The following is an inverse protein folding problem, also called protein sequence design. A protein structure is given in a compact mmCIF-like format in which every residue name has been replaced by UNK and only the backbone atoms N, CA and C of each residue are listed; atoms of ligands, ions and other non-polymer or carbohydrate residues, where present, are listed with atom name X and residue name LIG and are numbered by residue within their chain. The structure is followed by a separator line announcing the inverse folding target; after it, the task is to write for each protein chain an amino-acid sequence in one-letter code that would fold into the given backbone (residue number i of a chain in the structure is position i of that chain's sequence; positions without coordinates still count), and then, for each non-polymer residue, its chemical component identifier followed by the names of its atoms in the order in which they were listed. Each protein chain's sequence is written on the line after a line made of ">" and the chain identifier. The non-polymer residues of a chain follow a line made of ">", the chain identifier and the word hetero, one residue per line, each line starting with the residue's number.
data_IF_559149296841
#
_entry.id   IF_559149296841
#
_cell.length_a   1.000
_cell.length_b   1.000
_cell.length_c   1.000
_cell.angle_alpha   90.00
_cell.angle_beta   90.00
_cell.angle_gamma   90.00
#
_symmetry.space_group_name_H-M   'P 1'
#
loop_
_entity.id
_entity.type
_entity.pdbx_description
1 polymer ?
#
# COMPACT_ATOMS: atom_id res chain seq x y z
N UNK A 1 9.98 -7.00 19.15
CA UNK A 1 10.40 -8.70 18.53
C UNK A 1 9.18 -9.05 18.12
N UNK A 2 9.57 -9.61 16.52
CA UNK A 2 8.25 -10.14 15.70
C UNK A 2 7.77 -11.29 16.21
N UNK A 3 6.44 -11.72 16.43
CA UNK A 3 5.91 -12.76 16.89
C UNK A 3 5.80 -13.96 16.25
N UNK A 4 5.63 -15.08 16.77
CA UNK A 4 5.75 -16.64 15.53
C UNK A 4 4.32 -17.13 14.79
N UNK A 5 3.43 -16.54 15.76
CA UNK A 5 2.47 -16.89 15.83
C UNK A 5 1.86 -15.84 15.01
N UNK A 6 2.75 -14.74 14.09
CA UNK A 6 1.84 -13.91 13.23
C UNK A 6 2.36 -14.45 11.76
N UNK A 7 1.48 -14.16 10.77
CA UNK A 7 1.93 -13.90 9.31
C UNK A 7 2.68 -13.07 9.19
N UNK A 8 3.32 -12.57 8.23
CA UNK A 8 3.73 -11.47 7.27
C UNK A 8 3.80 -11.08 6.03
N UNK A 9 3.55 -9.97 5.30
CA UNK A 9 3.77 -10.31 4.35
C UNK A 9 4.42 -9.39 3.38
N UNK A 10 4.89 -9.42 2.17
CA UNK A 10 6.10 -8.41 1.34
C UNK A 10 5.67 -7.46 1.45
N UNK A 11 6.59 -5.92 1.74
CA UNK A 11 6.15 -4.52 1.22
C UNK A 11 6.49 -4.95 -0.25
N UNK A 12 6.14 -3.58 -0.67
CA UNK A 12 6.31 -3.21 -2.09
C UNK A 12 8.30 -2.77 -2.01
N UNK A 13 8.67 -2.78 -0.93
CA UNK A 13 10.45 -2.17 -0.56
C UNK A 13 10.95 -3.94 -0.53
N UNK A 14 10.63 -4.88 -0.18
CA UNK A 14 10.89 -6.37 -0.01
C UNK A 14 10.40 -7.02 -1.02
N UNK A 15 9.61 -6.38 -2.05
CA UNK A 15 9.51 -7.31 -3.86
C UNK A 15 10.77 -6.21 -4.30
N UNK A 16 10.96 -4.70 -4.66
CA UNK A 16 11.92 -5.14 -5.05
C UNK A 16 13.38 -5.12 -4.82
N UNK A 17 13.23 -5.15 -3.36
CA UNK A 17 14.67 -5.57 -3.03
C UNK A 17 15.09 -7.10 -3.10
N UNK A 18 13.84 -8.18 -3.20
CA UNK A 18 13.77 -8.83 -3.96
C UNK A 18 14.99 -9.09 -5.80
N UNK A 19 13.96 -8.35 -6.09
CA UNK A 19 14.60 -7.97 -7.36
C UNK A 19 16.16 -7.04 -7.92
N UNK A 20 16.40 -6.42 -6.96
CA UNK A 20 17.52 -5.66 -7.20
C UNK A 20 18.78 -5.73 -6.19
N UNK A 21 18.25 -6.63 -5.43
CA UNK A 21 19.28 -7.11 -4.16
C UNK A 21 20.40 -5.94 -3.58
N UNK A 22 19.34 -4.85 -3.46
CA UNK A 22 20.24 -3.46 -3.45
C UNK A 22 20.73 -3.55 -1.83
N UNK A 23 20.12 -3.80 -0.89
CA UNK A 23 20.36 -4.27 0.17
C UNK A 23 21.31 -5.51 0.72
N UNK A 24 22.15 -5.39 1.53
CA UNK A 24 22.86 -6.38 2.41
C UNK A 24 22.30 -7.50 3.26
N UNK A 25 21.23 -8.15 2.77
CA UNK A 25 20.29 -9.51 3.64
C UNK A 25 21.18 -10.06 3.89
N UNK A 26 21.31 -11.07 4.73
CA UNK A 26 21.78 -12.68 5.20
C UNK A 26 21.17 -13.40 4.47
N UNK A 27 21.73 -14.11 4.15
CA UNK A 27 21.22 -15.27 3.60
C UNK A 27 19.62 -15.72 4.10
N UNK A 28 19.47 -15.61 5.56
CA UNK A 28 18.54 -16.46 6.15
C UNK A 28 17.33 -15.18 5.95
N UNK A 29 17.52 -13.77 6.40
CA UNK A 29 16.66 -12.90 5.88
C UNK A 29 16.32 -12.89 4.35
N UNK A 30 17.17 -13.05 3.48
CA UNK A 30 16.22 -13.18 1.95
C UNK A 30 16.04 -14.39 1.89
N UNK A 31 15.88 -15.44 2.13
CA UNK A 31 15.42 -16.30 2.24
C UNK A 31 13.66 -16.59 2.83
N UNK A 32 14.04 -16.27 4.10
CA UNK A 32 12.79 -15.27 4.89
C UNK A 32 11.59 -14.67 4.09
N UNK A 33 12.47 -13.19 3.41
CA UNK A 33 11.71 -12.56 2.72
C UNK A 33 10.91 -12.79 1.65
N UNK A 34 11.89 -14.24 0.80
CA UNK A 34 11.28 -14.37 -0.07
C UNK A 34 10.30 -15.56 0.21
N UNK A 35 9.99 -16.62 1.41
CA UNK A 35 9.36 -17.27 1.96
C UNK A 35 8.01 -16.80 2.40
N UNK A 36 8.02 -15.51 3.05
CA UNK A 36 6.82 -14.80 3.29
C UNK A 36 5.77 -14.67 2.39
N UNK A 37 4.74 -14.85 2.71
CA UNK A 37 3.60 -14.83 1.39
C UNK A 37 2.04 -14.25 2.37
N UNK A 38 2.25 -14.05 3.35
CA UNK A 38 1.09 -13.63 4.39
C UNK A 38 0.04 -14.21 4.79
N UNK A 39 0.02 -15.68 4.11
CA UNK A 39 -0.48 -17.24 4.64
C UNK A 39 -0.06 -17.73 5.80
N UNK A 40 1.12 -18.15 5.85
CA UNK A 40 1.51 -19.02 7.06
C UNK A 40 2.24 -18.01 8.20
N UNK A 41 2.13 -18.26 9.19
CA UNK A 41 2.64 -18.70 10.74
C UNK A 41 4.19 -18.34 10.57
N UNK A 42 5.29 -16.83 11.02
CA UNK A 42 6.15 -16.90 10.64
C UNK A 42 6.91 -18.47 11.24
N UNK A 43 6.25 -18.71 12.69
CA UNK A 43 7.25 -20.26 13.59
C UNK A 43 7.43 -21.48 11.76
N UNK A 44 6.28 -21.15 11.07
CA UNK A 44 6.72 -22.22 10.43
C UNK A 44 7.76 -22.58 9.18
N UNK A 45 7.92 -21.32 9.31
CA UNK A 45 9.27 -21.38 8.71
C UNK A 45 10.65 -21.81 9.33
N UNK A 46 10.81 -21.93 10.17
CA UNK A 46 12.09 -21.89 11.06
C UNK A 46 12.82 -23.33 9.97
N UNK A 47 11.73 -24.70 9.93
CA UNK A 47 12.38 -25.38 9.73
C UNK A 47 13.19 -25.64 7.90
N UNK A 48 12.02 -24.46 6.85
CA UNK A 48 13.08 -23.59 5.53
C UNK A 48 14.07 -23.17 5.61
N UNK A 49 14.04 -22.50 6.68
CA UNK A 49 15.52 -21.33 7.39
C UNK A 49 16.48 -21.90 7.37
N UNK A 50 16.29 -23.30 8.46
CA UNK A 50 17.39 -23.68 9.21
C UNK A 50 17.88 -23.01 10.23
N UNK A 51 16.41 -22.30 10.98
CA UNK A 51 17.21 -21.29 12.11
C UNK A 51 16.35 -21.84 13.36
N UNK A 52 16.66 -21.37 14.56
CA UNK A 52 16.25 -21.50 16.02
C UNK A 52 15.00 -20.12 15.53
N UNK A 53 13.79 -20.65 16.19
CA UNK A 53 12.62 -19.77 16.12
C UNK A 53 13.02 -18.22 17.24
N UNK A 54 13.48 -18.58 17.94
CA UNK A 54 14.27 -16.61 18.17
C UNK A 54 15.04 -16.23 17.29
N UNK A 55 16.14 -17.30 17.14
CA UNK A 55 16.61 -16.41 15.82
C UNK A 55 16.03 -15.86 14.42
N UNK A 56 14.59 -16.38 14.05
CA UNK A 56 13.87 -16.26 13.31
C UNK A 56 13.17 -15.23 13.40
N UNK A 57 12.61 -14.93 14.87
CA UNK A 57 11.94 -13.79 15.41
C UNK A 57 13.01 -12.19 15.12
N UNK A 58 13.84 -12.53 15.31
CA UNK A 58 15.07 -11.12 15.09
C UNK A 58 15.41 -11.01 13.62
N UNK A 59 15.61 -12.29 12.54
CA UNK A 59 15.69 -11.75 11.48
C UNK A 59 14.12 -11.10 10.65
N UNK A 60 13.08 -11.94 11.03
CA UNK A 60 12.04 -11.13 11.06
C UNK A 60 11.42 -9.45 11.64
N UNK A 61 11.78 -9.92 12.61
CA UNK A 61 12.19 -8.40 13.16
C UNK A 61 13.24 -7.23 12.34
N UNK A 62 14.04 -7.49 12.03
CA UNK A 62 14.95 -6.61 11.40
C UNK A 62 14.41 -6.37 9.69
N UNK A 63 14.07 -7.16 9.61
CA UNK A 63 13.57 -7.12 8.05
C UNK A 63 12.03 -5.90 7.79
N UNK A 64 10.95 -5.92 9.42
CA UNK A 64 10.50 -5.28 9.52
C UNK A 64 10.81 -3.41 9.68
N UNK A 65 11.88 -3.84 10.62
CA UNK A 65 12.61 -3.15 11.22
C UNK A 65 12.84 -2.01 9.52
N UNK A 66 13.52 -2.63 8.41
CA UNK A 66 14.18 -2.19 7.56
C UNK A 66 13.04 -2.10 6.19
N UNK A 67 11.46 -2.32 6.60
CA UNK A 67 10.27 -2.04 5.78
C UNK A 67 10.04 -2.71 4.81
N UNK A 68 10.88 -4.15 4.52
CA UNK A 68 10.49 -5.21 3.71
C UNK A 68 9.75 -5.93 3.98
N UNK A 69 9.09 -6.39 4.90
CA UNK A 69 7.77 -7.27 5.49
C UNK A 69 6.85 -6.63 6.66
N UNK A 70 5.86 -6.34 6.40
CA UNK A 70 4.59 -6.33 7.42
C UNK A 70 3.99 -7.21 8.28
N UNK A 71 3.41 -7.35 9.41
CA UNK A 71 2.19 -7.85 9.85
C UNK A 71 1.07 -7.93 9.28
N UNK A 72 0.48 -9.20 8.36
CA UNK A 72 -0.36 -9.54 8.03
C UNK A 72 -1.60 -10.23 8.99
N UNK A 73 -1.88 -8.98 9.94
CA UNK A 73 -3.02 -9.03 10.54
C UNK A 73 -4.33 -8.92 9.18
N UNK A 74 -5.26 -9.70 10.01
CA UNK A 74 -6.31 -9.51 8.72
C UNK A 74 -6.95 -8.63 8.50
N UNK A 75 -6.12 -7.11 7.94
CA UNK A 75 -6.55 -6.13 7.13
C UNK A 75 -5.66 -6.07 6.35
N UNK A 76 -5.87 -6.24 4.87
CA UNK A 76 -4.90 -5.60 3.27
C UNK A 76 -5.42 -4.43 3.86
N UNK A 77 -5.18 -3.64 4.20
CA UNK A 77 -4.81 -2.50 4.00
C UNK A 77 -3.59 -1.84 4.16
N UNK A 78 -3.17 -2.01 3.19
CA UNK A 78 -2.12 -0.94 2.68
C UNK A 78 -2.52 0.71 2.98
N UNK A 79 -2.15 1.43 4.01
CA UNK A 79 -1.55 2.56 3.24
C UNK A 79 0.23 2.68 3.55
N UNK A 80 0.54 2.52 2.36
CA UNK A 80 1.95 3.24 2.58
C UNK A 80 1.29 4.84 2.38
N UNK A 81 2.12 5.17 3.67
CA UNK A 81 2.10 6.60 4.02
C UNK A 81 1.82 7.76 2.72
N UNK A 82 0.55 8.02 2.62
CA UNK A 82 0.22 8.42 1.61
C UNK A 82 1.05 9.78 1.84
N UNK A 83 1.99 10.37 0.79
CA UNK A 83 2.58 11.20 0.19
C UNK A 83 0.93 11.53 -0.71
N UNK A 84 0.21 12.31 -0.76
CA UNK A 84 -1.26 13.14 -1.24
C UNK A 84 -0.44 13.09 -2.49
N UNK A 85 -1.20 11.88 -3.38
CA UNK A 85 -0.62 11.48 -5.01
C UNK A 85 -1.71 10.84 -5.44
N UNK A 86 -1.69 11.05 -7.03
CA UNK A 86 -2.51 11.07 -7.84
C UNK A 86 -3.13 9.59 -7.99
N UNK A 87 -2.31 8.43 -7.27
CA UNK A 87 -2.94 7.12 -6.98
C UNK A 87 -3.79 6.97 -5.86
N UNK A 88 -3.79 7.68 -4.99
CA UNK A 88 -4.39 7.85 -3.61
C UNK A 88 -6.25 8.38 -4.14
N UNK A 89 -5.72 9.71 -4.98
CA UNK A 89 -7.36 10.08 -5.77
C UNK A 89 -8.40 9.02 -6.64
N UNK A 90 -7.22 8.39 -7.46
CA UNK A 90 -7.97 7.16 -8.43
C UNK A 90 -8.45 6.18 -7.42
N UNK A 91 -7.92 5.48 -6.20
CA UNK A 91 -8.35 4.94 -5.37
C UNK A 91 -9.76 5.31 -4.84
N UNK A 92 -9.60 6.50 -4.43
CA UNK A 92 -11.00 7.05 -3.86
C UNK A 92 -12.39 7.42 -4.55
N UNK A 93 -11.69 7.24 -6.09
CA UNK A 93 -12.64 7.71 -7.33
C UNK A 93 -13.27 6.47 -7.53
N UNK A 94 -12.45 5.64 -7.87
CA UNK A 94 -13.08 3.93 -7.69
C UNK A 94 -14.28 3.40 -6.51
N UNK A 95 -13.25 3.65 -5.43
CA UNK A 95 -14.27 3.67 -4.48
C UNK A 95 -15.59 4.35 -3.80
N UNK A 96 -15.89 5.29 -4.12
CA UNK A 96 -17.22 5.90 -4.40
C UNK A 96 -17.97 6.05 -5.76
N UNK A 97 -17.05 5.83 -6.72
CA UNK A 97 -17.91 5.97 -7.88
C UNK A 97 -18.17 4.43 -8.05
N UNK A 98 -17.21 3.19 -8.03
CA UNK A 98 -17.26 2.16 -8.29
C UNK A 98 -17.16 2.18 -9.94
N UNK A 99 -17.75 1.07 -10.87
CA UNK A 99 -17.98 0.74 -11.71
C UNK A 99 -18.53 2.21 -12.64
N UNK A 100 -18.98 3.07 -12.42
CA UNK A 100 -18.84 4.10 -13.13
C UNK A 100 -17.31 5.46 -12.75
N UNK A 101 -16.55 4.76 -12.47
CA UNK A 101 -15.46 5.55 -12.05
C UNK A 101 -14.42 5.99 -13.26
N UNK A 102 -14.73 5.58 -14.11
CA UNK A 102 -14.17 5.72 -15.93
C UNK A 102 -13.70 6.71 -16.13
N UNK A 103 -15.10 7.64 -16.47
CA UNK A 103 -14.55 8.97 -16.94
C UNK A 103 -13.83 10.28 -16.24
N UNK A 104 -13.84 9.44 -14.48
CA UNK A 104 -13.30 10.36 -13.36
C UNK A 104 -12.16 10.04 -13.04
N UNK A 105 -11.87 9.26 -12.83
CA UNK A 105 -10.40 8.15 -13.34
C UNK A 105 -9.86 8.80 -14.93
N UNK A 106 -10.33 8.91 -15.98
CA UNK A 106 -9.28 8.93 -17.03
C UNK A 106 -8.74 10.57 -16.37
N UNK A 107 -9.96 11.56 -15.71
CA UNK A 107 -9.87 12.79 -15.67
C UNK A 107 -8.23 13.04 -14.72
N UNK A 108 -8.59 12.32 -13.52
CA UNK A 108 -7.72 12.41 -12.87
C UNK A 108 -6.38 11.89 -13.15
N UNK A 109 -6.24 10.97 -14.20
CA UNK A 109 -4.88 10.58 -15.05
C UNK A 109 -4.23 11.27 -16.04
N UNK A 110 -5.35 12.07 -16.35
CA UNK A 110 -4.63 12.94 -17.20
C UNK A 110 -4.01 14.62 -16.62
N UNK A 111 -4.22 14.40 -15.39
CA UNK A 111 -3.51 15.69 -14.68
C UNK A 111 -1.66 15.48 -14.50
N UNK A 112 -1.36 16.80 -15.09
CA UNK A 112 0.38 16.70 -15.12
C UNK A 112 0.39 17.49 -13.30
N UNK A 113 1.14 15.93 -12.42
CA UNK A 113 2.28 16.56 -11.51
C UNK A 113 1.56 16.27 -10.27
N UNK A 114 2.08 15.91 -9.38
CA UNK A 114 1.50 15.26 -8.02
C UNK A 114 1.58 16.33 -6.40
N UNK A 115 1.71 17.47 -7.02
CA UNK A 115 1.80 18.70 -5.94
C UNK A 115 0.04 18.63 -5.53
N UNK A 116 -0.01 19.16 -4.02
CA UNK A 116 -1.12 19.22 -3.15
C UNK A 116 -2.09 20.41 -4.19
N UNK A 117 -1.65 21.45 -4.34
CA UNK A 117 -2.47 22.01 -5.56
C UNK A 117 -2.93 21.63 -6.68
N UNK A 118 -2.13 20.99 -7.27
CA UNK A 118 -2.12 20.37 -8.72
C UNK A 118 -3.39 18.94 -8.49
N UNK A 119 -3.54 18.09 -7.61
CA UNK A 119 -4.28 17.36 -7.01
C UNK A 119 -5.49 17.86 -6.65
N UNK A 120 -5.30 18.99 -5.93
CA UNK A 120 -6.90 19.48 -5.41
C UNK A 120 -7.71 20.08 -6.60
N UNK A 121 -6.89 20.63 -7.77
CA UNK A 121 -7.70 20.99 -8.78
C UNK A 121 -7.95 19.99 -9.70
N UNK A 122 -7.37 19.01 -9.97
CA UNK A 122 -7.65 17.61 -10.71
C UNK A 122 -8.74 16.87 -10.03
N UNK A 123 -8.94 16.82 -8.53
CA UNK A 123 -9.92 15.81 -7.82
C UNK A 123 -11.50 16.84 -8.28
N UNK A 124 -11.28 18.84 -8.03
CA UNK A 124 -12.87 19.65 -8.29
C UNK A 124 -12.64 19.24 -9.31
N UNK A 125 -12.14 18.87 -10.97
CA UNK A 125 -12.53 18.95 -11.85
C UNK A 125 -12.92 17.75 -12.25
N UNK A 126 -12.53 16.44 -11.65
CA UNK A 126 -13.27 15.28 -11.45
C UNK A 126 -14.39 15.42 -11.15
N UNK A 127 -14.85 15.53 -9.68
CA UNK A 127 -16.31 15.74 -9.14
C UNK A 127 -17.22 16.82 -10.20
N UNK A 128 -16.23 18.13 -10.70
CA UNK A 128 -17.40 18.72 -11.34
C UNK A 128 -18.40 17.74 -12.63
N UNK A 129 -16.98 16.97 -13.15
CA UNK A 129 -17.38 15.87 -14.16
C UNK A 129 -18.64 14.77 -13.58
N UNK A 130 -17.82 14.34 -12.26
CA UNK A 130 -18.86 13.22 -11.60
C UNK A 130 -20.09 13.50 -11.41
N UNK A 131 -20.22 15.26 -10.77
CA UNK A 131 -21.77 15.64 -10.76
C UNK A 131 -22.71 16.23 -12.06
N UNK A 132 -22.33 15.94 -12.92
CA UNK A 132 -22.92 15.96 -14.73
C UNK A 132 -22.88 14.47 -15.02
N UNK A 133 -22.18 13.48 -14.66
CA UNK A 133 -22.02 12.15 -15.46
C UNK A 133 -22.98 10.93 -14.73
N UNK A 134 -22.42 11.29 -13.30
CA UNK A 134 -22.86 10.13 -12.28
C UNK A 134 -23.98 10.53 -11.44
N UNK A 135 -23.21 11.24 -10.26
CA UNK A 135 -24.16 11.44 -9.33
C UNK A 135 -23.93 12.66 -8.38
N UNK A 136 -24.32 13.72 -7.84
CA UNK A 136 -24.23 14.89 -7.19
C UNK A 136 -23.83 14.46 -5.96
N UNK A 137 -24.62 13.75 -5.39
CA UNK A 137 -23.65 13.20 -3.80
C UNK A 137 -22.95 12.69 -3.86
N UNK A 138 -22.59 11.50 -4.55
CA UNK A 138 -20.85 10.95 -4.61
C UNK A 138 -19.85 11.87 -5.15
N UNK A 139 -20.34 13.11 -5.97
CA UNK A 139 -19.16 14.09 -6.21
C UNK A 139 -18.72 14.66 -5.33
N UNK A 140 -20.28 14.85 -4.48
CA UNK A 140 -19.51 15.97 -3.11
C UNK A 140 -18.84 15.37 -1.81
N UNK A 141 -19.18 14.19 -1.77
CA UNK A 141 -18.08 13.22 -1.00
C UNK A 141 -17.43 12.53 -1.80
N UNK A 142 -16.66 12.61 -3.06
CA UNK A 142 -15.06 12.55 -3.57
C UNK A 142 -14.41 13.70 -3.28
N UNK A 143 -14.94 15.02 -3.43
CA UNK A 143 -14.35 15.97 -3.09
C UNK A 143 -14.05 16.10 -1.72
N UNK A 144 -14.73 16.18 -0.63
CA UNK A 144 -15.24 16.20 0.71
C UNK A 144 -13.86 15.30 1.01
N UNK A 145 -13.78 13.86 0.60
CA UNK A 145 -12.43 13.05 1.28
C UNK A 145 -11.20 13.41 0.79
N UNK A 146 -11.18 13.82 -1.11
CA UNK A 146 -9.96 13.95 -1.28
C UNK A 146 -9.27 15.42 -0.38
N UNK A 147 -9.91 16.46 -0.09
CA UNK A 147 -9.87 17.70 0.62
C UNK A 147 -8.91 16.84 2.05
N UNK A 148 -10.08 16.13 2.73
CA UNK A 148 -9.06 15.23 4.09
C UNK A 148 -8.16 14.78 3.25
N UNK A 149 -7.69 14.22 2.62
CA UNK A 149 -6.22 13.10 2.12
C UNK A 149 -5.20 13.95 1.72
N UNK A 150 -5.70 15.45 0.53
CA UNK A 150 -4.48 16.28 0.28
C UNK A 150 -4.44 17.50 1.75
N UNK A 151 -5.35 17.46 2.23
CA UNK A 151 -4.74 18.92 3.76
C UNK A 151 -4.50 18.00 4.98
N UNK A 152 -4.10 16.90 5.15
CA UNK A 152 -3.55 16.41 6.44
C UNK A 152 -1.82 16.94 6.79
#
# INVERSE_FOLDING_TARGET
>A
MADLRAAYVKTPAGLEEIRAHARQLTRQQRNLLILVDGRSELGTFTRSIGCAPQELCEHAGALVQQGLIALADGQVEAPQQAAASSQSLLALAQQIFGAKAGPVVHKLEKSPGDAPEQLMEAATAAAKLAKLTIDEQKAQQFLAEARRLLGG
#
